data_IF_846064927376
#
_entry.id   IF_846064927376
#
_cell.length_a   1.000
_cell.length_b   1.000
_cell.length_c   1.000
_cell.angle_alpha   90.00
_cell.angle_beta   90.00
_cell.angle_gamma   90.00
#
_symmetry.space_group_name_H-M   'P 1'
#
loop_
_entity.id
_entity.type
_entity.pdbx_description
1 polymer ?
#
# COMPACT_ATOMS: atom_id res chain seq x y z
N UNK A 1 38.62 38.66 86.97
CA UNK A 1 37.16 39.02 87.50
C UNK A 1 36.21 38.20 86.56
N UNK A 2 36.15 37.22 86.52
CA UNK A 2 34.38 36.51 86.10
C UNK A 2 33.94 37.22 84.86
N UNK A 3 33.33 36.11 83.64
CA UNK A 3 32.40 35.37 83.88
C UNK A 3 31.51 34.61 82.44
N UNK A 4 32.06 33.51 82.30
CA UNK A 4 30.64 32.93 81.43
C UNK A 4 30.48 33.22 79.66
N UNK A 5 30.36 32.11 79.11
CA UNK A 5 30.24 31.32 78.41
C UNK A 5 28.71 31.48 78.05
N UNK A 6 28.50 31.53 76.82
CA UNK A 6 27.18 30.60 76.20
C UNK A 6 27.68 30.10 75.12
N UNK A 7 27.35 28.56 74.44
CA UNK A 7 27.38 27.98 73.74
C UNK A 7 26.01 28.12 72.76
N UNK A 8 25.54 28.45 71.97
CA UNK A 8 24.70 28.43 71.06
C UNK A 8 24.81 27.12 69.80
N UNK A 9 24.16 26.04 70.16
CA UNK A 9 24.32 25.21 68.99
C UNK A 9 23.69 25.34 67.86
N UNK A 10 23.66 25.73 66.64
CA UNK A 10 22.50 26.42 65.66
C UNK A 10 22.43 24.72 64.83
N UNK A 11 21.58 24.83 64.88
CA UNK A 11 21.33 23.23 63.75
C UNK A 11 20.63 23.69 62.58
N UNK A 12 21.75 23.40 61.39
CA UNK A 12 21.33 23.45 60.14
C UNK A 12 20.36 22.78 59.46
N UNK A 13 19.00 22.91 58.98
CA UNK A 13 18.39 22.41 58.18
C UNK A 13 18.65 21.70 57.35
N UNK A 14 19.19 20.42 57.17
CA UNK A 14 19.16 19.83 55.71
C UNK A 14 18.47 19.84 54.64
N UNK A 15 18.30 20.70 53.61
CA UNK A 15 17.06 20.50 52.77
C UNK A 15 17.55 19.56 51.40
N UNK A 16 16.33 18.17 51.79
CA UNK A 16 16.32 17.38 50.82
C UNK A 16 15.93 17.87 49.52
N UNK A 17 16.42 18.13 48.93
CA UNK A 17 16.23 18.21 47.24
C UNK A 17 15.74 17.31 46.74
N UNK A 18 14.56 16.54 46.35
CA UNK A 18 13.92 15.74 46.11
C UNK A 18 14.07 15.69 44.60
N UNK A 19 14.87 15.32 43.87
CA UNK A 19 14.82 14.99 42.47
C UNK A 19 13.50 14.31 41.58
N UNK A 20 12.89 15.26 41.18
CA UNK A 20 11.56 14.86 40.27
C UNK A 20 12.24 14.00 39.11
N UNK A 21 12.43 12.76 39.31
CA UNK A 21 12.67 12.26 37.74
C UNK A 21 11.18 12.89 36.98
N UNK A 22 11.90 12.67 35.69
CA UNK A 22 11.30 13.09 34.68
C UNK A 22 10.12 11.55 33.64
N UNK A 23 9.14 11.58 34.36
CA UNK A 23 8.29 10.22 34.03
C UNK A 23 8.13 10.32 32.77
N UNK A 24 9.24 9.59 31.85
CA UNK A 24 9.22 9.31 30.83
C UNK A 24 7.82 8.83 29.90
N UNK A 25 7.65 9.89 28.86
CA UNK A 25 6.24 9.25 28.30
C UNK A 25 6.46 7.74 27.58
N UNK A 26 6.41 7.02 27.77
CA UNK A 26 6.38 5.80 26.99
C UNK A 26 5.39 6.26 25.92
N UNK A 27 6.35 6.47 24.63
CA UNK A 27 5.38 6.25 23.32
C UNK A 27 4.70 5.18 23.51
N UNK A 28 3.50 4.89 23.09
CA UNK A 28 2.90 3.64 23.20
C UNK A 28 2.84 3.69 21.61
N UNK A 29 3.36 2.57 20.86
CA UNK A 29 3.66 2.35 19.91
C UNK A 29 2.51 1.57 18.99
N UNK A 30 1.82 2.94 18.93
CA UNK A 30 0.80 2.32 17.75
C UNK A 30 0.41 1.43 17.38
N UNK A 31 -0.01 0.21 17.60
CA UNK A 31 -0.03 -1.09 16.63
C UNK A 31 -0.29 -0.80 15.46
N UNK A 32 0.37 -1.26 14.10
CA UNK A 32 -0.23 -1.01 12.96
C UNK A 32 -1.31 -1.90 12.74
N UNK A 33 -2.44 -1.22 11.76
CA UNK A 33 -3.34 -1.30 11.68
C UNK A 33 -3.77 -2.44 10.82
N UNK A 34 -3.72 -3.70 10.94
CA UNK A 34 -3.82 -4.92 9.46
C UNK A 34 -4.59 -4.75 8.92
N UNK A 35 -3.84 -4.98 7.29
CA UNK A 35 -4.54 -4.50 5.96
C UNK A 35 -4.48 -6.25 5.76
N UNK A 36 -5.86 -6.30 5.53
CA UNK A 36 -6.10 -7.46 4.31
C UNK A 36 -6.41 -6.69 2.88
N UNK A 37 -5.84 -7.70 1.37
CA UNK A 37 -5.47 -7.36 0.19
C UNK A 37 -6.49 -8.47 -0.35
N UNK A 38 -7.39 -8.05 -1.14
CA UNK A 38 -7.88 -9.39 -2.31
C UNK A 38 -7.61 -8.43 -3.44
N UNK A 39 -7.25 -9.25 -4.28
CA UNK A 39 -6.86 -8.76 -5.66
C UNK A 39 -6.69 -9.34 -7.09
N UNK A 40 -6.88 -9.43 -8.22
CA UNK A 40 -6.90 -10.14 -9.40
C UNK A 40 -6.27 -9.15 -10.67
N UNK A 41 -5.74 -9.55 -11.70
CA UNK A 41 -5.61 -9.26 -13.07
C UNK A 41 -6.74 -9.72 -14.24
N UNK A 42 -6.66 -8.44 -14.92
CA UNK A 42 -7.82 -8.50 -16.32
C UNK A 42 -7.11 -8.02 -17.04
N UNK A 43 -7.49 -8.49 -18.54
CA UNK A 43 -7.02 -7.76 -19.33
C UNK A 43 -8.28 -6.70 -19.76
N UNK A 44 -7.21 -5.44 -19.94
CA UNK A 44 -7.45 -3.74 -19.60
C UNK A 44 -8.34 -3.91 -20.87
N UNK A 45 -9.27 -2.58 -21.33
CA UNK A 45 -10.22 -2.25 -22.26
C UNK A 45 -8.92 -1.70 -23.26
N UNK A 46 -8.60 -1.24 -24.53
CA UNK A 46 -7.47 -1.13 -24.62
C UNK A 46 -8.11 -0.72 -26.66
N UNK A 47 -8.39 0.62 -27.28
CA UNK A 47 -8.89 1.02 -28.10
C UNK A 47 -8.00 0.23 -29.45
N UNK A 48 -8.14 -0.61 -30.35
CA UNK A 48 -7.83 -1.68 -31.23
C UNK A 48 -7.47 -2.66 -31.07
N UNK A 49 -7.32 -2.96 -29.93
CA UNK A 49 -6.94 -4.00 -29.05
C UNK A 49 -7.74 -5.14 -29.37
N UNK A 50 -7.14 -6.91 -29.72
CA UNK A 50 -7.52 -7.62 -30.14
C UNK A 50 -8.50 -8.57 -29.00
N UNK A 51 -10.16 -8.64 -28.74
CA UNK A 51 -10.83 -9.75 -27.91
C UNK A 51 -10.96 -9.37 -26.67
N UNK A 52 -11.67 -9.54 -26.21
CA UNK A 52 -12.81 -9.08 -24.56
C UNK A 52 -11.66 -8.56 -23.72
N UNK A 53 -12.17 -7.52 -23.33
CA UNK A 53 -11.61 -6.54 -22.21
C UNK A 53 -12.27 -7.30 -20.75
N UNK A 54 -11.66 -7.03 -19.87
CA UNK A 54 -11.95 -6.80 -18.09
C UNK A 54 -11.86 -8.55 -18.38
N UNK A 55 -11.23 -9.65 -18.87
CA UNK A 55 -11.37 -10.51 -18.22
C UNK A 55 -10.33 -10.96 -17.61
N UNK A 56 -10.00 -12.28 -16.35
CA UNK A 56 -9.17 -12.45 -16.08
C UNK A 56 -8.71 -13.11 -16.67
N UNK A 57 -7.36 -12.78 -16.36
CA UNK A 57 -6.09 -13.39 -16.86
C UNK A 57 -4.38 -13.11 -16.38
N UNK A 58 -3.50 -13.80 -16.36
CA UNK A 58 -2.74 -13.57 -15.89
C UNK A 58 -1.24 -13.87 -16.71
N UNK A 59 -1.59 -14.63 -17.82
CA UNK A 59 -0.71 -14.07 -19.33
C UNK A 59 -1.33 -13.50 -20.29
N UNK A 60 0.02 -12.64 -20.39
CA UNK A 60 -0.37 -11.61 -21.54
C UNK A 60 0.44 -11.43 -22.49
N UNK A 61 0.26 -10.77 -24.02
CA UNK A 61 1.46 -10.49 -25.12
C UNK A 61 2.14 -9.25 -24.51
N UNK A 62 2.87 -8.64 -25.56
CA UNK A 62 3.32 -7.64 -25.09
C UNK A 62 2.31 -6.04 -26.16
N UNK A 63 2.44 -5.11 -25.46
CA UNK A 63 1.55 -4.43 -25.69
C UNK A 63 -0.32 -4.01 -25.40
N UNK A 64 -0.07 -5.62 -24.62
CA UNK A 64 -1.40 -5.28 -23.85
C UNK A 64 -1.49 -4.64 -22.63
N UNK A 65 -2.50 -4.18 -22.26
CA UNK A 65 -3.21 -3.77 -21.21
C UNK A 65 -2.98 -4.38 -19.94
N UNK A 66 -2.76 -4.45 -18.68
CA UNK A 66 -2.56 -5.38 -17.36
C UNK A 66 -3.31 -4.00 -16.65
N UNK A 67 -4.34 -5.04 -15.67
CA UNK A 67 -5.31 -4.45 -15.20
C UNK A 67 -5.33 -4.48 -13.79
N UNK A 68 -4.64 -4.38 -12.78
CA UNK A 68 -4.62 -4.82 -11.33
C UNK A 68 -5.50 -4.15 -10.98
N UNK A 69 -6.88 -4.91 -10.09
CA UNK A 69 -7.76 -4.59 -9.50
C UNK A 69 -7.92 -5.42 -8.08
N UNK A 70 -7.87 -4.10 -6.87
CA UNK A 70 -7.21 -4.26 -5.86
C UNK A 70 -8.45 -3.81 -4.76
N UNK A 71 -8.93 -4.71 -3.82
CA UNK A 71 -9.43 -4.15 -2.83
C UNK A 71 -8.09 -4.03 -1.58
N UNK A 72 -8.54 -3.41 -0.42
CA UNK A 72 -7.97 -3.65 0.70
C UNK A 72 -8.83 -2.86 1.89
N UNK A 73 -9.04 -4.25 2.86
CA UNK A 73 -10.00 -3.90 4.19
C UNK A 73 -9.28 -3.74 5.15
N UNK A 74 -9.66 -3.24 6.16
CA UNK A 74 -9.10 -3.49 7.82
C UNK A 74 -9.41 -4.38 8.57
N UNK A 75 -9.22 -4.46 9.68
CA UNK A 75 -9.48 -5.51 10.48
C UNK A 75 -11.14 -6.00 10.53
N UNK A 76 -12.11 -4.76 10.56
CA UNK A 76 -13.29 -5.46 10.56
C UNK A 76 -14.05 -5.63 9.15
N UNK A 77 -12.84 -6.60 8.13
CA UNK A 77 -13.42 -6.31 7.22
C UNK A 77 -14.22 -4.89 6.04
N UNK A 78 -14.19 -4.51 6.39
CA UNK A 78 -14.53 -2.91 5.87
C UNK A 78 -13.20 -2.30 4.98
N UNK A 79 -14.17 -2.42 3.53
CA UNK A 79 -13.37 -1.75 2.41
C UNK A 79 -12.60 -0.28 2.86
N UNK A 80 -11.41 0.06 2.40
CA UNK A 80 -11.26 1.62 2.63
C UNK A 80 -10.78 1.82 1.28
N UNK A 81 -11.12 3.26 0.88
CA UNK A 81 -11.20 4.42 -0.04
C UNK A 81 -9.97 4.87 0.09
N UNK A 82 -10.12 5.97 -0.77
CA UNK A 82 -9.05 6.77 -1.25
C UNK A 82 -9.72 8.14 -0.34
N UNK A 83 -10.21 7.98 0.93
CA UNK A 83 -10.30 8.27 2.26
C UNK A 83 -10.11 7.60 3.30
N UNK A 84 -9.61 6.60 3.43
CA UNK A 84 -9.01 5.66 4.30
C UNK A 84 -7.70 5.13 4.25
N UNK A 85 -7.03 5.43 3.02
CA UNK A 85 -5.80 5.15 2.87
C UNK A 85 -5.01 6.56 2.17
N UNK A 86 -3.59 6.60 1.91
CA UNK A 86 -3.28 7.77 1.40
C UNK A 86 -2.95 7.17 0.23
N UNK A 87 -3.04 6.15 -0.25
CA UNK A 87 -2.76 5.52 -1.51
C UNK A 87 -2.47 3.92 -1.69
N UNK A 88 -2.60 3.09 -2.74
CA UNK A 88 -2.35 1.92 -2.77
C UNK A 88 -0.99 1.84 -4.61
N UNK A 89 -0.25 1.24 -4.14
CA UNK A 89 0.61 0.93 -5.50
C UNK A 89 1.10 -0.51 -5.80
N UNK A 90 0.89 -0.92 -7.34
CA UNK A 90 2.09 -1.91 -7.23
C UNK A 90 3.23 -1.48 -8.10
N UNK A 91 4.41 -2.06 -7.22
CA UNK A 91 5.56 -2.96 -7.63
C UNK A 91 6.27 -4.13 -8.43
N UNK A 92 6.78 -3.59 -9.79
CA UNK A 92 7.04 -4.35 -10.43
C UNK A 92 8.36 -4.67 -10.53
N UNK A 93 8.61 -6.15 -11.00
CA UNK A 93 10.26 -6.38 -10.47
C UNK A 93 11.41 -5.79 -10.76
N UNK A 94 11.06 -5.02 -12.32
CA UNK A 94 12.27 -3.94 -12.03
C UNK A 94 12.54 -2.40 -11.46
N UNK A 95 11.28 -2.78 -10.33
CA UNK A 95 11.46 -1.37 -9.91
C UNK A 95 10.16 -0.15 -9.48
N UNK A 96 9.55 -0.44 -11.07
CA UNK A 96 8.62 0.78 -11.15
C UNK A 96 7.37 0.40 -10.35
N UNK A 97 6.97 1.65 -10.35
CA UNK A 97 6.00 1.81 -9.20
C UNK A 97 4.81 2.11 -10.11
N UNK A 98 3.73 1.65 -10.15
CA UNK A 98 2.10 2.26 -10.44
C UNK A 98 1.47 2.10 -9.74
N UNK A 99 1.02 3.56 -9.07
CA UNK A 99 0.08 4.03 -8.40
C UNK A 99 -1.70 3.86 -9.09
N UNK A 100 -2.25 3.26 -8.00
CA UNK A 100 -3.42 2.91 -8.36
C UNK A 100 -4.38 3.92 -7.63
N UNK A 101 -5.05 3.95 -8.94
CA UNK A 101 -6.57 5.19 -8.28
C UNK A 101 -7.52 4.23 -7.88
N UNK A 102 -8.56 4.78 -6.89
CA UNK A 102 -9.99 4.56 -6.16
C UNK A 102 -10.87 4.75 -7.24
N UNK A 103 -12.08 3.92 -7.50
CA UNK A 103 -12.59 4.20 -8.51
C UNK A 103 -13.98 3.01 -8.77
N UNK A 104 -15.40 3.82 -9.43
CA UNK A 104 -16.76 2.96 -9.64
C UNK A 104 -15.98 1.80 -10.46
N UNK A 105 -16.64 0.59 -10.88
CA UNK A 105 -16.18 -0.49 -11.52
C UNK A 105 -17.75 -0.88 -11.82
N UNK A 106 -18.26 -1.00 -13.35
CA UNK A 106 -17.64 -0.11 -14.04
C UNK A 106 -17.44 1.16 -14.18
N UNK A 107 -16.62 1.91 -15.08
CA UNK A 107 -16.37 3.39 -15.18
C UNK A 107 -17.91 4.08 -15.25
N UNK A 108 -18.25 5.66 -14.95
CA UNK A 108 -19.56 6.26 -15.11
C UNK A 108 -20.16 5.89 -16.70
N UNK A 109 -19.30 5.83 -17.36
CA UNK A 109 -19.90 6.05 -18.62
C UNK A 109 -20.06 4.68 -19.39
N UNK A 110 -19.59 3.32 -18.52
CA UNK A 110 -20.37 1.83 -18.93
C UNK A 110 -21.53 1.81 -18.36
N UNK A 111 -22.14 2.20 -17.39
CA UNK A 111 -23.37 1.87 -16.68
C UNK A 111 -23.07 2.76 -15.36
N UNK A 112 -24.02 1.98 -14.06
CA UNK A 112 -23.87 2.21 -12.75
C UNK A 112 -22.92 1.14 -12.36
N UNK A 113 -22.26 1.81 -11.74
CA UNK A 113 -21.10 0.88 -10.73
C UNK A 113 -21.83 0.15 -10.11
N UNK A 114 -21.32 -1.29 -10.09
CA UNK A 114 -21.37 -2.50 -8.76
C UNK A 114 -20.42 -2.29 -8.11
N UNK A 115 -19.01 -1.68 -8.30
CA UNK A 115 -18.19 -1.95 -6.94
C UNK A 115 -17.45 -0.95 -7.77
N UNK A 116 -16.19 -0.98 -6.13
CA UNK A 116 -15.28 -0.12 -6.19
C UNK A 116 -14.04 -0.42 -6.23
N UNK A 117 -12.64 -0.50 -6.80
CA UNK A 117 -11.43 -0.75 -6.96
C UNK A 117 -10.33 0.08 -6.79
N UNK A 118 -9.25 -0.04 -6.35
CA UNK A 118 -8.46 0.76 -6.51
C UNK A 118 -7.76 -0.59 -7.68
N UNK A 119 -7.42 0.77 -8.84
CA UNK A 119 -7.14 -0.37 -10.13
C UNK A 119 -5.75 0.54 -10.60
N UNK A 120 -4.67 -0.27 -10.90
CA UNK A 120 -3.51 0.27 -11.26
C UNK A 120 -3.39 -0.70 -13.06
N UNK A 121 -2.88 0.27 -13.77
CA UNK A 121 -3.01 -0.22 -15.61
C UNK A 121 -1.38 0.16 -15.56
N UNK A 122 -0.97 -1.20 -16.63
CA UNK A 122 0.26 -1.11 -17.28
C UNK A 122 0.32 -1.38 -18.84
N UNK A 123 0.90 -0.73 -19.67
CA UNK A 123 0.67 -1.63 -21.22
C UNK A 123 2.12 -1.89 -20.91
N UNK A 124 2.28 -3.07 -21.49
CA UNK A 124 3.47 -3.94 -21.21
C UNK A 124 4.62 -3.83 -22.98
N UNK A 125 5.35 -3.27 -22.12
CA UNK A 125 6.50 -2.36 -23.38
C UNK A 125 6.79 -3.60 -24.14
N UNK A 126 7.28 -3.39 -25.58
CA UNK A 126 7.60 -4.28 -26.52
C UNK A 126 9.27 -4.70 -25.84
N UNK A 127 9.80 -4.29 -25.43
CA UNK A 127 11.04 -4.54 -24.96
C UNK A 127 11.07 -5.16 -23.71
N UNK A 128 9.72 -5.74 -23.00
CA UNK A 128 9.76 -6.49 -21.64
C UNK A 128 9.49 -7.82 -21.93
N UNK A 129 10.56 -8.64 -21.46
CA UNK A 129 11.46 -9.96 -21.66
C UNK A 129 9.95 -10.83 -21.29
N UNK A 130 9.72 -12.16 -22.17
CA UNK A 130 8.37 -13.40 -21.62
C UNK A 130 9.31 -13.72 -20.24
N UNK A 131 7.92 -14.03 -19.42
CA UNK A 131 8.19 -14.82 -18.93
C UNK A 131 7.63 -14.84 -17.25
N UNK A 132 7.70 -15.12 -15.86
CA UNK A 132 6.77 -14.94 -14.93
C UNK A 132 7.22 -13.99 -13.76
N UNK A 133 6.71 -12.74 -13.97
CA UNK A 133 7.01 -11.82 -12.95
C UNK A 133 5.97 -11.74 -11.72
N UNK A 134 7.14 -11.65 -10.29
CA UNK A 134 6.34 -11.18 -9.62
C UNK A 134 6.30 -9.72 -9.34
N UNK A 135 5.04 -9.69 -8.36
CA UNK A 135 5.11 -7.91 -8.01
C UNK A 135 4.52 -7.81 -6.39
N UNK A 136 4.48 -6.67 -6.23
CA UNK A 136 4.19 -5.96 -4.73
C UNK A 136 2.97 -5.26 -4.85
N UNK A 137 1.97 -5.65 -3.81
CA UNK A 137 0.86 -4.25 -4.13
C UNK A 137 0.96 -3.70 -2.57
N UNK A 138 1.41 -2.43 -2.38
CA UNK A 138 1.44 -1.92 -1.26
C UNK A 138 -0.02 -0.64 -0.80
N UNK A 139 0.08 -1.14 0.14
CA UNK A 139 -1.30 0.16 0.80
C UNK A 139 -0.39 0.87 1.42
N UNK A 140 -0.98 2.50 1.60
CA UNK A 140 -0.08 2.76 2.58
C UNK A 140 -1.48 3.65 3.48
N UNK A 141 -1.28 3.36 4.86
CA UNK A 141 -2.08 4.46 5.67
C UNK A 141 -1.83 5.63 5.35
N UNK A 142 -3.15 6.29 6.20
CA UNK A 142 -3.14 7.91 6.52
C UNK A 142 -1.89 8.35 7.20
N UNK A 143 -1.38 7.53 8.36
CA UNK A 143 -0.03 7.85 9.49
C UNK A 143 1.08 7.65 8.30
N UNK A 144 1.26 7.29 7.01
CA UNK A 144 2.39 7.00 6.36
C UNK A 144 2.74 5.66 6.60
N UNK A 145 2.34 4.68 7.30
CA UNK A 145 2.83 3.18 7.09
C UNK A 145 1.77 2.03 6.08
N UNK A 146 3.19 1.66 5.80
CA UNK A 146 2.79 0.62 4.47
C UNK A 146 2.79 -0.50 4.70
N UNK A 147 2.09 -1.50 4.49
CA UNK A 147 1.82 -2.61 4.16
C UNK A 147 1.74 -3.22 2.67
N UNK A 148 2.06 -4.45 2.52
CA UNK A 148 2.81 -5.00 1.28
C UNK A 148 2.32 -6.19 1.30
N UNK A 149 1.50 -6.89 0.48
CA UNK A 149 0.95 -8.05 -0.17
C UNK A 149 1.77 -8.75 -0.88
N UNK A 150 2.17 -9.78 -1.70
CA UNK A 150 2.53 -10.42 -2.78
C UNK A 150 1.70 -11.97 -3.09
N UNK A 151 1.34 -12.25 -3.90
CA UNK A 151 1.26 -13.23 -4.27
C UNK A 151 1.89 -14.62 -4.25
N UNK A 152 1.40 -15.58 -4.27
CA UNK A 152 1.93 -16.89 -4.04
C UNK A 152 3.47 -16.61 -5.05
N UNK A 153 4.49 -17.31 -4.94
CA UNK A 153 5.56 -17.54 -5.21
C UNK A 153 5.13 -19.05 -6.38
N UNK A 154 4.35 -19.14 -7.05
CA UNK A 154 3.88 -19.85 -8.46
C UNK A 154 3.56 -18.99 -9.68
N UNK A 155 4.23 -19.60 -10.72
CA UNK A 155 3.69 -19.28 -11.83
C UNK A 155 2.39 -18.44 -12.12
N UNK A 156 1.86 -19.89 -11.72
CA UNK A 156 -0.01 -19.06 -12.00
C UNK A 156 -0.68 -18.29 -11.09
N UNK A 157 0.06 -17.63 -10.13
CA UNK A 157 -1.17 -16.61 -9.67
C UNK A 157 -0.02 -15.31 -9.71
N UNK A 158 0.85 -15.33 -10.69
CA UNK A 158 2.00 -14.38 -10.87
C UNK A 158 1.14 -13.55 -12.33
N UNK A 159 1.95 -12.43 -12.78
CA UNK A 159 1.93 -11.95 -13.83
C UNK A 159 2.63 -12.88 -15.29
N UNK A 160 2.22 -13.13 -15.99
CA UNK A 160 3.37 -14.07 -17.19
C UNK A 160 3.45 -13.17 -18.30
N UNK A 161 4.19 -12.77 -18.91
CA UNK A 161 4.17 -12.19 -20.15
C UNK A 161 4.84 -13.24 -21.49
N UNK A 162 4.13 -13.67 -22.02
CA UNK A 162 4.10 -14.65 -23.41
C UNK A 162 4.83 -14.20 -24.27
N UNK A 163 5.05 -14.96 -24.93
CA UNK A 163 5.86 -14.47 -26.54
C UNK A 163 4.54 -13.59 -27.46
N UNK A 164 5.46 -12.90 -28.31
CA UNK A 164 4.09 -12.18 -29.02
C UNK A 164 4.10 -10.93 -28.77
N UNK A 165 3.50 -10.21 -29.76
CA UNK A 165 2.56 -9.08 -29.66
C UNK A 165 1.07 -9.02 -29.65
N UNK A 166 0.45 -7.60 -29.48
CA UNK A 166 -0.83 -7.78 -30.10
C UNK A 166 -1.01 -6.90 -31.26
N UNK A 167 -1.96 -6.99 -32.21
CA UNK A 167 -1.84 -5.91 -33.03
C UNK A 167 -2.76 -4.95 -32.81
N UNK A 168 -2.67 -3.82 -32.39
CA UNK A 168 -2.90 -2.95 -32.44
C UNK A 168 -3.76 -2.21 -33.91
N UNK A 169 -4.85 -1.79 -33.88
CA UNK A 169 -5.85 -1.66 -35.00
C UNK A 169 -6.21 -0.15 -34.85
N UNK A 170 -5.53 0.62 -35.61
CA UNK A 170 -5.60 2.20 -35.88
C UNK A 170 -7.44 2.10 -36.22
N UNK A 171 -7.86 3.00 -35.49
CA UNK A 171 -9.33 3.49 -35.43
C UNK A 171 -9.52 4.14 -36.94
N UNK A 172 -10.40 3.35 -37.57
CA UNK A 172 -10.59 4.26 -38.87
C UNK A 172 -11.38 5.98 -38.77
#
# INVERSE_FOLDING_TARGET
MKIREALRAGLLPVACLGALAPAGAAAQAQEAKKLFFEGDLVRGAQPGAPGPACVLNNQFKRLEKVVWRIRVRDQAGQPLDDKGLKGVAVELPDGQKLNARYGPHPPPASGPATDHFWTAIWIIPTSQPSGSFAYKVTATDLQGQAQTWEPFKRAPSQLAVVDGEIEIKKPN
#
